data_IF_585166970696
#
_entry.id   IF_585166970696
#
_cell.length_a   1.000
_cell.length_b   1.000
_cell.length_c   1.000
_cell.angle_alpha   90.00
_cell.angle_beta   90.00
_cell.angle_gamma   90.00
#
_symmetry.space_group_name_H-M   'P 1'
#
loop_
_entity.id
_entity.type
_entity.pdbx_description
1 polymer ?
#
# COMPACT_ATOMS: atom_id res chain seq x y z
N UNK A 1 6.00 8.52 13.86
CA UNK A 1 5.10 7.88 12.71
C UNK A 1 5.62 6.74 12.38
N UNK A 2 5.54 5.08 12.03
CA UNK A 2 6.24 4.12 12.42
C UNK A 2 5.63 4.07 10.46
N UNK A 3 6.89 3.13 9.78
CA UNK A 3 7.01 3.12 8.23
C UNK A 3 5.42 2.59 8.07
N UNK A 4 5.27 1.44 8.37
CA UNK A 4 4.53 0.60 8.44
C UNK A 4 2.86 1.40 8.31
N UNK A 5 2.63 2.62 9.55
CA UNK A 5 1.27 3.09 9.38
C UNK A 5 1.55 4.08 8.09
N UNK A 6 2.68 4.58 7.33
CA UNK A 6 2.69 5.08 6.44
C UNK A 6 2.10 4.40 5.19
N UNK A 7 2.70 3.05 5.19
CA UNK A 7 2.40 1.77 3.73
C UNK A 7 0.43 1.95 4.09
N UNK A 8 0.53 1.39 5.12
CA UNK A 8 -1.24 1.15 5.55
C UNK A 8 -1.87 2.38 4.90
N UNK A 9 -1.70 3.82 5.67
CA UNK A 9 -2.92 4.61 5.33
C UNK A 9 -2.43 5.11 3.45
N UNK A 10 -1.29 4.95 2.62
CA UNK A 10 -0.80 5.07 1.33
C UNK A 10 -2.13 3.91 0.81
N UNK A 11 -1.70 2.85 1.17
CA UNK A 11 -2.35 2.10 0.40
C UNK A 11 -3.98 2.06 0.72
N UNK A 12 -4.32 2.36 1.80
CA UNK A 12 -5.97 2.41 2.06
C UNK A 12 -6.33 3.35 1.29
N UNK A 13 -5.89 4.50 0.77
CA UNK A 13 -5.79 5.52 0.22
C UNK A 13 -6.31 5.30 -1.27
N UNK A 14 -5.87 4.05 -1.65
CA UNK A 14 -6.28 3.97 -3.26
C UNK A 14 -7.31 3.57 -3.14
N UNK A 15 -8.25 2.63 -2.41
CA UNK A 15 -9.45 2.22 -2.50
C UNK A 15 -9.83 1.10 -3.65
N UNK A 16 -8.81 0.44 -3.55
CA UNK A 16 -8.36 -0.78 -5.04
C UNK A 16 -8.78 -2.02 -3.90
N UNK A 17 -9.46 -2.97 -4.66
CA UNK A 17 -9.64 -4.28 -4.40
C UNK A 17 -7.84 -4.89 -3.79
N UNK A 18 -7.21 -4.37 -4.70
CA UNK A 18 -5.55 -5.03 -4.14
C UNK A 18 -5.32 -5.31 -2.71
N UNK A 19 -5.85 -3.95 -2.30
CA UNK A 19 -5.51 -3.44 -0.69
C UNK A 19 -6.07 -4.64 0.14
N UNK A 20 -7.57 -4.99 -0.03
CA UNK A 20 -8.59 -5.56 0.86
C UNK A 20 -8.40 -6.99 0.18
N UNK A 21 -7.48 -7.63 -0.80
CA UNK A 21 -6.52 -8.96 -0.72
C UNK A 21 -5.42 -9.32 0.04
N UNK A 22 -5.02 -8.17 0.49
CA UNK A 22 -3.79 -8.14 1.72
C UNK A 22 -3.86 -8.85 2.74
N UNK A 23 -5.50 -8.03 3.48
CA UNK A 23 -5.82 -8.98 4.67
C UNK A 23 -5.87 -10.52 4.78
N UNK A 24 -5.99 -11.31 3.83
CA UNK A 24 -5.53 -12.67 3.88
C UNK A 24 -4.13 -13.16 3.90
N UNK A 25 -3.16 -12.23 3.66
CA UNK A 25 -1.81 -12.75 3.88
C UNK A 25 -1.71 -12.93 5.38
N UNK A 26 -0.71 -14.00 5.92
CA UNK A 26 0.33 -13.99 7.39
C UNK A 26 0.42 -12.58 7.22
N UNK A 27 0.86 -12.05 8.69
CA UNK A 27 1.39 -10.44 8.87
C UNK A 27 2.15 -9.90 8.36
N UNK A 28 3.66 -10.74 8.23
CA UNK A 28 4.88 -10.59 8.07
C UNK A 28 4.53 -10.24 6.22
N UNK A 29 4.20 -11.55 5.46
CA UNK A 29 4.16 -10.77 4.39
C UNK A 29 3.09 -9.84 4.06
N UNK A 30 2.08 -9.77 4.69
CA UNK A 30 1.25 -8.21 4.65
C UNK A 30 1.99 -7.24 4.78
N UNK A 31 2.64 -6.95 5.79
CA UNK A 31 3.73 -5.89 5.91
C UNK A 31 4.49 -5.77 4.86
N UNK A 32 5.33 -6.57 4.14
CA UNK A 32 5.98 -6.48 2.92
C UNK A 32 5.32 -6.04 2.01
N UNK A 33 4.18 -6.46 1.26
CA UNK A 33 3.20 -6.24 0.26
C UNK A 33 2.73 -4.73 0.68
N UNK A 34 2.15 -4.48 1.43
CA UNK A 34 1.52 -2.98 1.74
C UNK A 34 2.97 -2.18 1.55
N UNK A 35 3.74 -2.39 1.83
CA UNK A 35 5.22 -1.07 1.86
C UNK A 35 5.31 -1.60 0.10
N UNK A 36 5.16 -2.50 -0.71
CA UNK A 36 6.08 -2.35 -1.73
C UNK A 36 4.76 -1.63 -2.81
N UNK A 37 3.60 -1.86 -2.53
CA UNK A 37 2.43 -1.38 -2.86
C UNK A 37 2.04 0.06 -2.74
N UNK A 38 2.45 0.36 -1.24
CA UNK A 38 2.51 1.70 -1.44
C UNK A 38 3.83 2.46 -1.99
N UNK A 39 5.06 2.02 -2.47
CA UNK A 39 5.77 2.86 -3.03
C UNK A 39 5.37 3.06 -4.33
N UNK A 40 4.65 1.40 -4.97
CA UNK A 40 4.00 1.88 -5.93
C UNK A 40 3.36 2.70 -6.49
N UNK A 41 2.31 3.15 -5.26
CA UNK A 41 1.01 4.13 -5.96
C UNK A 41 1.76 5.53 -5.88
N UNK A 42 3.20 5.74 -4.96
CA UNK A 42 3.85 7.08 -4.61
C UNK A 42 4.05 7.48 -6.15
N UNK A 43 4.72 6.31 -6.82
CA UNK A 43 5.96 6.60 -8.38
C UNK A 43 4.43 6.70 -9.17
N UNK A 44 3.46 5.72 -9.03
CA UNK A 44 2.00 5.90 -9.89
C UNK A 44 1.15 7.36 -9.83
N UNK A 45 1.00 7.91 -9.16
CA UNK A 45 0.41 9.29 -8.59
C UNK A 45 1.72 10.56 -9.08
N UNK A 46 2.64 10.27 -8.75
CA UNK A 46 3.91 11.40 -9.62
C UNK A 46 3.82 11.18 -10.78
N UNK A 47 3.37 10.22 -11.85
CA UNK A 47 3.32 9.85 -13.25
C UNK A 47 1.86 10.27 -13.36
N UNK A 48 0.50 10.22 -12.67
CA UNK A 48 -0.83 9.98 -13.22
C UNK A 48 -1.12 11.80 -13.25
N UNK A 49 -0.43 12.47 -12.21
CA UNK A 49 -0.91 13.84 -12.46
C UNK A 49 -0.43 14.75 -13.49
N UNK A 50 -0.98 14.76 -14.48
CA UNK A 50 -1.49 15.25 -15.89
C UNK A 50 -2.78 16.10 -15.88
#
# INVERSE_FOLDING_TARGET
MSPDKYCQRKAAASGSSFYYAFLFLPPERRRAITALYAFCREVDDAVDAV
#
